data_IF_392811779502
#
_entry.id   IF_392811779502
#
_cell.length_a   1.000
_cell.length_b   1.000
_cell.length_c   1.000
_cell.angle_alpha   90.00
_cell.angle_beta   90.00
_cell.angle_gamma   90.00
#
_symmetry.space_group_name_H-M   'P 1'
#
loop_
_entity.id
_entity.type
_entity.pdbx_description
1 polymer ?
#
# COMPACT_ATOMS: atom_id res chain seq x y z
N UNK A 1 15.94 11.46 5.54
CA UNK A 1 14.86 9.86 5.29
C UNK A 1 16.27 8.73 5.56
N UNK A 2 16.20 7.57 6.61
CA UNK A 2 16.69 6.47 6.64
C UNK A 2 16.43 5.31 5.88
N UNK A 3 16.79 4.89 4.83
CA UNK A 3 16.54 3.92 3.85
C UNK A 3 16.97 2.17 4.55
N UNK A 4 16.14 1.68 4.41
CA UNK A 4 17.21 -0.25 5.07
C UNK A 4 17.05 -0.13 6.34
N UNK A 5 16.04 1.01 7.39
CA UNK A 5 16.01 0.67 8.42
C UNK A 5 14.86 0.45 8.90
N UNK A 6 14.24 -0.81 8.80
CA UNK A 6 12.65 -1.43 9.20
C UNK A 6 12.69 -0.78 10.63
N UNK A 7 11.32 -0.16 10.92
CA UNK A 7 10.94 -0.34 12.30
C UNK A 7 10.74 -1.50 13.29
N UNK A 8 10.94 -1.78 14.09
CA UNK A 8 10.71 -2.91 15.04
C UNK A 8 9.82 -3.00 15.70
N UNK A 9 10.11 -1.29 16.54
CA UNK A 9 9.17 -1.11 17.76
C UNK A 9 8.90 0.53 17.91
N UNK A 10 7.40 0.45 18.49
CA UNK A 10 6.84 1.80 18.97
C UNK A 10 6.53 1.46 19.80
N UNK A 11 6.28 2.38 21.47
CA UNK A 11 6.02 2.22 22.41
C UNK A 11 5.86 3.79 23.02
N UNK A 12 4.45 3.81 23.25
CA UNK A 12 3.77 5.39 24.14
C UNK A 12 4.84 5.44 25.38
N UNK A 13 4.75 6.49 25.54
CA UNK A 13 5.25 7.11 26.82
C UNK A 13 4.34 8.20 27.32
N UNK A 14 4.44 8.60 28.58
CA UNK A 14 3.69 10.17 28.90
C UNK A 14 3.84 11.35 28.12
N UNK A 15 5.05 11.22 28.14
CA UNK A 15 5.93 12.55 26.92
C UNK A 15 6.49 12.12 26.37
N UNK A 16 6.37 11.42 25.35
CA UNK A 16 7.40 10.72 24.56
C UNK A 16 6.93 9.56 23.67
N UNK A 17 7.63 9.03 22.56
CA UNK A 17 7.40 8.04 21.88
C UNK A 17 8.78 7.45 21.65
N UNK A 18 8.71 6.41 21.76
CA UNK A 18 10.16 5.56 21.99
C UNK A 18 9.85 4.44 20.28
N UNK A 19 10.85 4.91 19.77
CA UNK A 19 10.97 4.17 18.37
C UNK A 19 12.23 3.26 18.42
N UNK A 20 12.55 2.14 17.76
CA UNK A 20 13.73 1.33 17.68
C UNK A 20 13.51 0.65 15.94
N UNK A 21 14.52 0.99 15.23
CA UNK A 21 14.32 0.32 13.89
C UNK A 21 15.42 -1.25 14.41
N UNK A 22 15.55 -1.87 13.42
CA UNK A 22 15.97 -3.16 13.62
C UNK A 22 17.18 -3.39 13.55
N UNK A 23 18.27 -3.47 14.68
CA UNK A 23 19.82 -3.35 14.60
C UNK A 23 20.23 -2.39 15.59
N UNK A 24 19.24 -1.42 15.49
CA UNK A 24 19.59 0.25 16.19
C UNK A 24 19.30 0.07 17.64
N UNK A 25 19.12 1.32 18.19
CA UNK A 25 19.08 2.42 19.15
C UNK A 25 17.76 2.32 19.61
N UNK A 26 17.02 2.58 20.96
CA UNK A 26 16.34 3.08 21.02
C UNK A 26 16.23 4.96 20.93
N UNK A 27 14.71 5.52 19.96
CA UNK A 27 15.46 7.07 20.02
C UNK A 27 14.11 7.27 20.20
N UNK A 28 14.20 8.72 20.70
CA UNK A 28 12.67 9.77 21.51
C UNK A 28 12.25 10.29 20.49
N UNK A 29 10.84 10.65 20.23
CA UNK A 29 10.89 11.65 19.62
C UNK A 29 9.29 11.96 20.79
N UNK A 30 8.54 13.27 19.74
CA UNK A 30 7.42 13.79 20.78
C UNK A 30 5.91 12.99 20.06
N UNK A 31 6.38 12.58 18.96
CA UNK A 31 5.21 12.33 18.16
C UNK A 31 5.67 11.45 17.02
N UNK A 32 4.88 10.00 16.35
CA UNK A 32 4.99 9.16 15.86
C UNK A 32 3.98 9.12 14.70
N UNK A 33 3.91 9.25 13.20
CA UNK A 33 2.66 8.72 12.43
C UNK A 33 3.16 7.58 11.92
N UNK A 34 2.04 6.11 11.89
CA UNK A 34 2.73 5.00 11.30
C UNK A 34 1.81 5.32 10.06
N UNK A 35 2.61 5.67 9.09
CA UNK A 35 2.38 5.42 7.32
C UNK A 35 2.17 3.80 6.01
N UNK A 36 1.61 3.14 7.40
CA UNK A 36 2.20 1.44 6.46
C UNK A 36 0.86 0.85 6.51
N UNK A 37 0.74 -0.41 6.27
CA UNK A 37 -0.84 -1.36 6.48
C UNK A 37 -0.61 -1.37 8.08
N UNK A 38 -1.90 -1.21 8.26
CA UNK A 38 -2.79 -1.59 9.66
C UNK A 38 -2.10 -2.83 10.40
N UNK A 39 -2.30 -3.88 9.93
CA UNK A 39 -1.73 -4.95 10.31
C UNK A 39 0.25 -4.72 10.82
N UNK A 40 0.47 -4.24 9.71
CA UNK A 40 1.91 -3.58 10.37
C UNK A 40 2.28 -2.77 11.14
N UNK A 41 1.25 -1.22 11.75
CA UNK A 41 1.05 -0.78 12.72
C UNK A 41 0.86 -1.50 13.91
N UNK A 42 -0.21 -2.16 14.01
CA UNK A 42 -0.40 -3.15 15.24
C UNK A 42 1.01 -3.80 15.67
N UNK A 43 1.58 -4.42 14.58
CA UNK A 43 2.74 -5.15 15.15
C UNK A 43 3.93 -4.47 15.71
N UNK A 44 3.48 -3.33 15.30
CA UNK A 44 5.02 -2.05 15.74
C UNK A 44 4.48 -1.77 17.19
N UNK A 45 3.32 -1.68 17.64
CA UNK A 45 3.09 -1.23 18.31
C UNK A 45 3.04 -2.15 19.81
N UNK A 46 4.00 -1.41 20.72
CA UNK A 46 4.61 -2.18 21.88
C UNK A 46 3.25 -2.16 22.98
N UNK A 47 2.47 -1.61 22.87
CA UNK A 47 1.15 -1.35 23.79
C UNK A 47 0.12 -1.14 23.26
N UNK A 48 -0.61 -1.53 22.26
CA UNK A 48 -2.04 -1.45 21.41
C UNK A 48 -2.73 -1.77 22.70
N UNK A 49 -3.51 -0.87 22.55
CA UNK A 49 -4.99 -0.77 23.03
C UNK A 49 -6.36 -1.85 22.71
N UNK A 50 -7.17 -2.16 23.29
CA UNK A 50 -8.05 -3.17 22.63
C UNK A 50 -8.54 -2.76 21.82
N UNK A 51 -9.22 -1.68 21.75
CA UNK A 51 -9.69 -1.17 20.45
C UNK A 51 -8.77 -0.69 19.13
N UNK A 52 -7.75 -0.71 19.31
CA UNK A 52 -6.44 -0.48 18.37
C UNK A 52 -6.63 -1.50 17.71
N UNK A 53 -6.51 -3.17 18.31
CA UNK A 53 -6.34 -4.60 18.45
C UNK A 53 -7.54 -5.05 16.83
N UNK A 54 -8.57 -4.36 17.92
CA UNK A 54 -9.74 -4.76 17.24
C UNK A 54 -9.78 -4.26 15.51
N UNK A 55 -9.91 -2.66 15.96
CA UNK A 55 -9.70 -1.65 14.70
C UNK A 55 -8.79 -1.76 13.41
N UNK A 56 -7.63 -2.06 14.10
CA UNK A 56 -6.51 -2.20 12.68
C UNK A 56 -6.12 -3.70 12.72
N UNK A 57 -6.64 -5.18 13.42
CA UNK A 57 -6.92 -5.88 12.85
C UNK A 57 -8.16 -6.39 12.17
N UNK A 58 -9.20 -5.52 11.92
CA UNK A 58 -10.06 -5.66 10.83
C UNK A 58 -10.01 -5.52 9.61
N UNK A 59 -8.88 -5.18 9.43
CA UNK A 59 -8.55 -4.09 7.90
C UNK A 59 -8.30 -5.86 7.34
N UNK A 60 -8.53 -6.79 6.23
CA UNK A 60 -8.33 -7.89 5.39
C UNK A 60 -7.42 -7.22 4.44
N UNK A 61 -6.26 -7.67 4.71
CA UNK A 61 -5.11 -7.56 3.29
C UNK A 61 -5.22 -8.87 2.77
N UNK A 62 -4.64 -8.64 1.35
CA UNK A 62 -4.60 -10.10 0.61
C UNK A 62 -3.33 -9.95 -0.38
N UNK A 63 -2.55 -10.76 -0.41
CA UNK A 63 -1.59 -10.81 -1.72
C UNK A 63 -2.43 -10.58 -3.35
N UNK A 64 -1.61 -9.45 -3.82
CA UNK A 64 -1.93 -9.62 -5.04
C UNK A 64 -0.88 -9.51 -6.08
N UNK A 65 -0.87 -10.08 -6.68
CA UNK A 65 -0.02 -10.03 -7.94
C UNK A 65 -0.13 -8.44 -9.22
N UNK A 66 1.14 -7.90 -8.92
CA UNK A 66 1.15 -6.65 -9.47
C UNK A 66 2.12 -7.13 -10.91
N UNK A 67 1.60 -6.52 -12.44
CA UNK A 67 2.60 -7.29 -13.30
C UNK A 67 2.19 -5.76 -14.14
N UNK A 68 3.85 -5.57 -14.19
CA UNK A 68 3.54 -4.21 -15.10
C UNK A 68 3.97 -4.83 -16.70
N UNK A 69 3.24 -4.25 -17.25
CA UNK A 69 3.20 -4.30 -18.68
C UNK A 69 2.92 -3.51 -20.02
N UNK A 70 2.89 -3.72 -21.36
CA UNK A 70 2.47 -2.64 -22.67
C UNK A 70 1.65 -3.22 -23.25
N UNK A 71 0.66 -4.00 -22.88
CA UNK A 71 -0.26 -4.59 -23.43
C UNK A 71 -1.78 -3.46 -23.04
N UNK A 72 -2.04 -3.17 -24.76
CA UNK A 72 -3.13 -1.95 -24.60
C UNK A 72 -4.26 -2.89 -24.79
N UNK A 73 -4.55 -4.08 -25.05
CA UNK A 73 -5.86 -5.02 -25.09
C UNK A 73 -6.60 -5.15 -23.77
N UNK A 74 -6.10 -5.05 -23.00
CA UNK A 74 -6.88 -4.56 -21.72
C UNK A 74 -7.49 -3.21 -21.42
N UNK A 75 -7.38 -2.66 -21.87
CA UNK A 75 -7.86 -1.01 -22.42
C UNK A 75 -9.27 -0.79 -23.38
N UNK A 76 -10.14 -0.14 -22.50
CA UNK A 76 -11.38 0.12 -23.47
C UNK A 76 -11.12 0.56 -24.93
N UNK A 77 -11.36 0.04 -26.01
CA UNK A 77 -11.60 0.08 -27.40
C UNK A 77 -11.85 1.58 -28.00
N UNK A 78 -12.52 2.25 -27.02
CA UNK A 78 -12.90 3.39 -27.05
C UNK A 78 -11.44 4.51 -26.53
N UNK A 79 -11.15 4.99 -27.04
CA UNK A 79 -9.79 6.18 -26.44
C UNK A 79 -10.72 7.03 -25.61
N UNK A 80 -11.58 7.71 -25.65
CA UNK A 80 -12.75 8.62 -25.14
C UNK A 80 -13.12 7.98 -23.30
N UNK A 81 -13.41 6.46 -23.21
CA UNK A 81 -13.81 5.79 -22.24
C UNK A 81 -12.36 5.36 -21.26
N UNK A 82 -11.13 5.73 -21.97
CA UNK A 82 -9.50 5.37 -21.35
C UNK A 82 -9.46 6.44 -20.13
N UNK A 83 -9.34 5.76 -18.71
CA UNK A 83 -9.16 6.40 -17.64
C UNK A 83 -7.54 6.11 -16.98
N UNK A 84 -7.91 6.91 -15.63
CA UNK A 84 -6.13 6.65 -15.22
C UNK A 84 -6.32 5.05 -14.88
N UNK A 85 -7.60 4.53 -14.44
CA UNK A 85 -7.47 3.08 -13.54
C UNK A 85 -9.03 2.74 -14.65
N UNK A 86 -8.57 1.27 -14.71
CA UNK A 86 -9.88 0.59 -14.96
C UNK A 86 -10.18 -0.57 -14.12
N UNK A 87 -11.41 -0.78 -13.71
CA UNK A 87 -11.81 -2.02 -12.82
C UNK A 87 -12.30 -3.15 -13.95
N UNK A 88 -12.27 -4.38 -14.10
CA UNK A 88 -12.23 -4.98 -14.50
C UNK A 88 -13.66 -6.25 -14.00
N UNK A 89 -15.15 -5.98 -14.29
CA UNK A 89 -16.30 -6.78 -14.40
C UNK A 89 -16.20 -8.15 -14.41
N UNK A 90 -15.41 -9.69 -13.63
CA UNK A 90 -15.30 -10.70 -14.04
C UNK A 90 -16.49 -11.33 -13.82
N UNK A 91 -17.01 -12.28 -14.12
CA UNK A 91 -17.95 -13.27 -13.91
C UNK A 91 -18.05 -14.35 -13.53
N UNK A 92 -16.69 -14.89 -13.46
CA UNK A 92 -15.90 -15.86 -12.29
C UNK A 92 -15.96 -15.22 -10.85
N UNK A 93 -16.47 -15.98 -10.64
CA UNK A 93 -16.47 -15.52 -8.74
C UNK A 93 -15.55 -15.99 -7.94
N UNK A 94 -14.19 -16.48 -8.78
CA UNK A 94 -13.22 -16.81 -8.14
C UNK A 94 -12.03 -15.82 -8.41
N UNK A 95 -12.00 -15.15 -8.90
CA UNK A 95 -10.89 -14.54 -9.10
C UNK A 95 -11.18 -12.59 -8.61
N UNK A 96 -10.38 -12.48 -7.69
CA UNK A 96 -10.09 -11.18 -7.70
C UNK A 96 -10.44 -9.88 -7.96
N UNK A 97 -10.51 -9.10 -7.47
CA UNK A 97 -10.47 -7.59 -8.00
C UNK A 97 -9.06 -7.62 -9.03
N UNK A 98 -9.72 -7.43 -10.16
CA UNK A 98 -8.52 -7.25 -11.34
C UNK A 98 -8.85 -5.37 -11.86
N UNK A 99 -8.00 -4.95 -11.53
CA UNK A 99 -7.72 -3.70 -12.03
C UNK A 99 -7.07 -3.12 -12.63
N UNK A 100 -6.41 -2.52 -13.45
CA UNK A 100 -4.89 -2.05 -14.87
C UNK A 100 -5.11 -0.53 -14.30
N UNK A 101 -4.00 0.03 -13.67
CA UNK A 101 -3.18 1.51 -13.76
C UNK A 101 -2.95 1.68 -15.18
N UNK A 102 -3.57 2.61 -15.72
CA UNK A 102 -2.75 3.64 -16.81
C UNK A 102 -1.39 4.53 -16.31
N UNK A 103 -0.12 3.95 -16.33
CA UNK A 103 0.58 5.22 -15.45
C UNK A 103 1.17 6.08 -16.12
N UNK A 104 0.88 6.38 -17.83
CA UNK A 104 1.26 7.15 -18.43
C UNK A 104 0.23 8.43 -18.22
N UNK A 105 -1.20 8.02 -18.19
CA UNK A 105 -2.06 9.33 -17.36
C UNK A 105 -1.86 9.38 -16.28
N UNK A 106 -1.50 8.76 -14.80
CA UNK A 106 -1.36 8.63 -13.52
C UNK A 106 0.15 9.48 -13.40
N UNK A 107 0.69 9.10 -13.94
CA UNK A 107 2.56 9.43 -13.87
C UNK A 107 2.43 10.95 -14.91
N UNK A 108 1.65 11.36 -15.50
CA UNK A 108 2.20 12.23 -16.68
C UNK A 108 2.98 11.81 -17.36
N UNK A 109 3.37 10.53 -18.05
CA UNK A 109 4.55 10.53 -18.46
C UNK A 109 4.56 10.69 -19.73
N UNK A 110 5.94 11.31 -20.63
CA UNK A 110 6.33 11.82 -21.67
C UNK A 110 6.93 10.64 -22.58
N UNK A 111 5.95 9.92 -23.13
CA UNK A 111 6.59 8.71 -24.07
C UNK A 111 5.34 8.40 -24.54
N UNK A 112 6.02 7.70 -25.78
CA UNK A 112 4.95 6.79 -26.77
C UNK A 112 4.48 5.70 -26.75
N UNK A 113 5.35 4.81 -25.82
CA UNK A 113 4.98 4.07 -25.01
C UNK A 113 4.33 3.66 -23.84
N UNK A 114 3.18 2.89 -24.04
CA UNK A 114 2.16 2.72 -22.84
C UNK A 114 2.59 1.85 -21.71
N UNK A 115 2.88 2.18 -20.83
CA UNK A 115 2.81 1.48 -19.49
C UNK A 115 1.37 1.26 -18.48
N UNK A 116 0.98 0.01 -18.49
CA UNK A 116 0.23 -0.90 -17.53
C UNK A 116 0.89 -1.21 -16.10
N UNK A 117 0.24 -1.37 -15.40
CA UNK A 117 0.18 -2.36 -14.28
C UNK A 117 -1.13 -2.66 -13.82
N UNK A 118 -1.15 -4.31 -14.12
CA UNK A 118 -2.34 -4.77 -13.93
C UNK A 118 -2.44 -5.56 -12.56
N UNK A 119 -3.21 -5.42 -11.66
CA UNK A 119 -3.33 -5.95 -10.34
C UNK A 119 -4.32 -7.52 -10.61
N UNK A 120 -3.97 -8.92 -10.36
CA UNK A 120 -4.42 -10.45 -10.40
C UNK A 120 -4.79 -10.60 -12.37
#
# INVERSE_FOLDING_TARGET
IRTSAPVETVRRLPHEVQLRARGGEVEHYDAVVLACHSTQALRMLADPSAEEREILGAFPYQPNVATLHTDESVLPKRRLARAAWHYHLRTDAHVGCAVTYDMNVLQSLDTKRRYLVSLN
#
